data_IF_570827201756
#
_entry.id   IF_570827201756
#
_cell.length_a   1.000
_cell.length_b   1.000
_cell.length_c   1.000
_cell.angle_alpha   90.00
_cell.angle_beta   90.00
_cell.angle_gamma   90.00
#
_symmetry.space_group_name_H-M   'P 1'
#
loop_
_entity.id
_entity.type
_entity.pdbx_description
1 polymer ?
#
# COMPACT_ATOMS: atom_id res chain seq x y z
N UNK A 1 37.98 10.00 -28.51
CA UNK A 1 37.46 10.78 -27.13
C UNK A 1 36.72 9.93 -26.23
N UNK A 2 37.47 9.99 -24.97
CA UNK A 2 36.88 9.16 -23.59
C UNK A 2 35.94 10.00 -22.86
N UNK A 3 35.09 9.09 -22.97
CA UNK A 3 33.64 9.32 -22.21
C UNK A 3 33.73 8.78 -20.63
N UNK A 4 33.77 10.10 -19.39
CA UNK A 4 33.73 9.77 -18.42
C UNK A 4 32.42 9.44 -17.99
N UNK A 5 32.16 7.84 -17.30
CA UNK A 5 30.77 8.30 -16.12
C UNK A 5 31.04 8.57 -15.14
N UNK A 6 30.36 9.46 -13.90
CA UNK A 6 30.12 9.69 -12.82
C UNK A 6 29.26 8.48 -12.18
N UNK A 7 29.88 8.15 -11.08
CA UNK A 7 28.92 7.41 -10.46
C UNK A 7 28.79 8.37 -8.69
N UNK A 8 27.56 8.87 -8.46
CA UNK A 8 27.12 9.33 -7.22
C UNK A 8 26.85 8.27 -6.41
N UNK A 9 27.28 7.97 -5.44
CA UNK A 9 26.65 6.83 -4.42
C UNK A 9 26.50 7.92 -2.92
N UNK A 10 25.19 8.01 -2.87
CA UNK A 10 24.79 8.71 -2.00
C UNK A 10 24.27 7.36 -0.94
N UNK A 11 24.86 7.90 0.17
CA UNK A 11 24.47 6.93 1.68
C UNK A 11 23.65 7.80 2.20
N UNK A 12 22.36 7.24 2.95
CA UNK A 12 21.40 7.60 3.42
C UNK A 12 21.54 7.06 4.74
N UNK A 13 21.63 7.78 6.06
CA UNK A 13 21.39 7.62 6.98
C UNK A 13 19.91 6.84 7.28
N UNK A 14 19.37 5.63 7.71
CA UNK A 14 18.44 4.94 8.26
C UNK A 14 18.41 5.12 9.29
N UNK A 15 17.62 5.36 10.22
CA UNK A 15 16.90 5.94 11.10
C UNK A 15 16.00 4.62 11.14
N UNK A 16 15.78 3.68 11.98
CA UNK A 16 15.02 2.77 12.73
C UNK A 16 14.18 3.55 13.37
N UNK A 17 12.55 3.40 13.17
CA UNK A 17 11.40 3.80 14.50
C UNK A 17 10.53 2.85 14.13
N UNK A 18 10.16 2.64 15.94
CA UNK A 18 9.48 1.75 16.10
C UNK A 18 7.71 1.87 16.33
N UNK A 19 7.69 1.99 14.56
CA UNK A 19 5.86 1.71 14.36
C UNK A 19 5.07 0.81 14.33
N UNK A 20 5.66 -0.60 14.28
CA UNK A 20 5.20 -1.82 13.58
C UNK A 20 3.90 -2.08 14.71
N UNK A 21 3.78 -1.92 15.61
CA UNK A 21 3.02 -2.40 17.23
C UNK A 21 1.78 -1.16 16.88
N UNK A 22 1.80 -0.05 16.04
CA UNK A 22 0.52 0.62 15.89
C UNK A 22 -0.55 0.24 15.54
N UNK A 23 -2.14 0.70 15.74
CA UNK A 23 -2.90 0.38 14.85
C UNK A 23 -2.79 1.09 13.30
N UNK A 24 -3.14 0.64 12.44
CA UNK A 24 -2.69 1.21 10.92
C UNK A 24 -1.20 0.74 10.19
N UNK A 25 -0.38 0.02 11.03
CA UNK A 25 0.80 0.01 10.84
C UNK A 25 0.98 -0.57 9.45
N UNK A 26 0.03 -1.71 8.95
CA UNK A 26 -0.15 -2.10 7.87
C UNK A 26 -0.14 -1.25 6.52
N UNK A 27 -0.26 0.16 6.52
CA UNK A 27 -0.70 1.05 5.88
C UNK A 27 0.81 1.88 5.58
N UNK A 28 2.06 1.17 5.57
CA UNK A 28 3.06 1.75 5.42
C UNK A 28 3.89 0.51 4.53
N UNK A 29 3.25 -0.53 4.60
CA UNK A 29 3.45 -1.45 3.03
C UNK A 29 3.18 -1.47 1.75
N UNK A 30 4.05 -1.32 1.36
CA UNK A 30 3.48 -0.96 -0.16
C UNK A 30 2.44 -1.94 -1.09
N UNK A 31 2.43 -1.37 -2.35
CA UNK A 31 0.68 -1.69 -2.55
C UNK A 31 0.75 -2.67 -3.99
N UNK A 32 1.64 -2.44 -4.52
CA UNK A 32 1.95 -3.72 -5.66
C UNK A 32 3.05 -4.32 -5.68
N UNK A 33 3.02 -5.76 -6.38
CA UNK A 33 4.68 -6.48 -7.06
C UNK A 33 5.90 -5.09 -7.24
N UNK A 34 5.39 -4.24 -7.97
CA UNK A 34 6.16 -3.35 -8.80
C UNK A 34 6.26 -2.01 -7.79
N UNK A 35 5.75 -1.48 -6.81
CA UNK A 35 5.82 -0.98 -5.87
C UNK A 35 7.15 -1.49 -4.61
N UNK A 36 6.73 -2.45 -4.21
CA UNK A 36 7.77 -3.08 -3.58
C UNK A 36 9.23 -3.48 -4.02
N UNK A 37 9.49 -4.18 -5.14
CA UNK A 37 10.78 -4.05 -6.07
C UNK A 37 11.58 -2.91 -6.21
N UNK A 38 10.73 -1.58 -5.87
CA UNK A 38 11.42 -0.32 -6.05
C UNK A 38 11.39 0.39 -4.51
N UNK A 39 11.17 -0.14 -4.09
CA UNK A 39 11.10 0.24 -2.64
C UNK A 39 10.25 0.98 -1.92
N UNK A 40 8.93 1.07 -2.58
CA UNK A 40 7.88 1.54 -1.91
C UNK A 40 7.45 3.02 -1.92
N UNK A 41 8.56 3.62 -2.87
CA UNK A 41 8.73 4.97 -2.74
C UNK A 41 8.17 5.71 -3.93
N UNK A 42 6.82 5.57 -4.02
CA UNK A 42 5.58 5.77 -5.15
C UNK A 42 5.17 7.64 -4.96
N UNK A 43 5.59 7.76 -4.54
CA UNK A 43 5.16 9.51 -4.17
C UNK A 43 5.44 10.53 -5.81
N UNK A 44 6.14 10.50 -6.28
CA UNK A 44 6.37 10.81 -7.60
C UNK A 44 6.12 9.79 -8.52
N UNK A 45 5.67 8.67 -8.79
CA UNK A 45 5.74 7.55 -9.36
C UNK A 45 3.95 7.34 -9.62
N UNK A 46 3.26 7.15 -10.71
CA UNK A 46 1.95 6.76 -10.96
C UNK A 46 2.24 5.22 -10.96
N UNK A 47 1.78 4.55 -9.61
CA UNK A 47 1.15 3.59 -9.36
C UNK A 47 0.26 2.73 -10.31
N UNK A 48 0.06 2.41 -11.82
CA UNK A 48 -1.24 1.85 -12.32
C UNK A 48 -2.29 0.94 -11.73
N UNK A 49 -3.11 1.36 -10.50
CA UNK A 49 -4.39 0.57 -10.47
C UNK A 49 -3.98 0.32 -8.75
N UNK A 50 -3.05 1.35 -8.01
CA UNK A 50 -2.60 1.59 -6.86
C UNK A 50 -2.99 3.21 -6.38
N UNK A 51 -3.01 4.39 -7.41
CA UNK A 51 -2.58 5.68 -7.75
C UNK A 51 -3.29 5.64 -6.06
N UNK A 52 -4.19 5.71 -5.91
CA UNK A 52 -5.15 6.40 -4.54
C UNK A 52 -4.93 5.95 -2.90
N UNK A 53 -3.79 4.77 -3.28
CA UNK A 53 -3.13 5.18 -2.11
C UNK A 53 -1.56 5.67 -1.92
N UNK A 54 -0.78 5.29 -2.77
CA UNK A 54 0.10 6.36 -2.66
C UNK A 54 0.49 7.60 -2.74
N UNK A 55 -0.27 8.29 -3.81
CA UNK A 55 -0.41 10.02 -3.94
C UNK A 55 -1.86 10.18 -4.76
N UNK A 56 -2.91 10.66 -3.64
CA UNK A 56 -4.18 10.83 -4.28
C UNK A 56 -4.14 11.86 -5.21
N UNK A 57 -2.74 12.68 -5.38
CA UNK A 57 -2.60 13.59 -6.52
C UNK A 57 -2.65 13.00 -7.68
N UNK A 58 -1.80 11.89 -7.82
CA UNK A 58 -1.58 11.51 -9.31
C UNK A 58 -2.61 10.46 -9.85
N UNK A 59 -4.02 11.08 -9.43
CA UNK A 59 -5.07 10.03 -9.87
C UNK A 59 -5.37 10.73 -10.89
N UNK A 60 -4.98 12.26 -11.13
CA UNK A 60 -5.56 13.34 -12.03
C UNK A 60 -5.03 13.02 -13.29
N UNK A 61 -3.63 12.28 -13.14
CA UNK A 61 -2.84 11.55 -14.56
C UNK A 61 -3.34 10.52 -14.93
N UNK A 62 -4.41 9.86 -14.34
CA UNK A 62 -4.71 8.50 -15.55
C UNK A 62 -4.83 8.57 -16.26
N UNK A 63 -4.61 8.76 -17.66
CA UNK A 63 -5.14 8.28 -18.60
C UNK A 63 -6.24 7.22 -19.32
N UNK A 64 -6.60 6.03 -18.72
CA UNK A 64 -7.09 4.95 -18.54
C UNK A 64 -8.21 4.59 -17.31
N UNK A 65 -9.33 3.88 -17.48
CA UNK A 65 -9.69 3.14 -16.00
C UNK A 65 -8.84 2.46 -15.80
N UNK A 66 -8.43 2.29 -14.34
CA UNK A 66 -7.35 1.09 -13.63
C UNK A 66 -8.32 0.32 -12.83
N UNK A 67 -7.87 -0.75 -12.56
CA UNK A 67 -8.32 -1.73 -11.50
C UNK A 67 -6.93 -2.28 -11.22
N UNK A 68 -6.81 -2.36 -10.26
CA UNK A 68 -5.70 -3.33 -9.44
C UNK A 68 -5.91 -4.04 -8.34
N UNK A 69 -5.28 -5.33 -8.10
CA UNK A 69 -5.33 -6.49 -7.12
C UNK A 69 -3.87 -6.99 -6.81
N UNK A 70 -3.57 -6.81 -5.69
CA UNK A 70 -2.82 -7.26 -4.88
C UNK A 70 -2.67 -8.08 -3.73
N UNK A 71 -1.63 -9.16 -3.96
CA UNK A 71 -1.52 -9.88 -2.22
C UNK A 71 -0.37 -10.12 -1.95
N UNK A 72 0.14 -10.31 -1.01
CA UNK A 72 1.15 -10.24 0.20
C UNK A 72 1.29 -11.40 1.01
N UNK A 73 1.85 -12.65 0.43
CA UNK A 73 1.88 -13.66 1.76
C UNK A 73 3.34 -13.45 2.71
N UNK A 74 2.93 -13.14 3.66
CA UNK A 74 4.02 -12.68 4.77
C UNK A 74 4.11 -13.98 5.54
N UNK A 75 5.49 -13.73 6.26
CA UNK A 75 5.42 -15.13 7.13
C UNK A 75 4.39 -15.14 8.70
N UNK A 76 4.30 -16.12 9.27
CA UNK A 76 3.69 -16.08 10.38
C UNK A 76 1.98 -15.92 10.01
N UNK A 77 2.19 -16.34 9.14
CA UNK A 77 0.57 -16.65 8.68
C UNK A 77 -0.25 -15.36 8.60
N UNK A 78 0.70 -14.46 8.34
CA UNK A 78 -0.28 -12.64 8.22
C UNK A 78 0.19 -12.72 6.64
N UNK A 79 -0.96 -11.93 6.28
CA UNK A 79 -1.73 -11.61 4.57
C UNK A 79 -1.96 -10.02 4.72
N UNK A 80 -1.49 -9.64 3.60
CA UNK A 80 -1.58 -8.03 3.10
C UNK A 80 -2.55 -8.10 1.45
N UNK A 81 -3.64 -7.74 1.99
CA UNK A 81 -4.22 -7.43 0.49
C UNK A 81 -4.55 -6.16 -0.37
N UNK A 82 -4.29 -5.80 -1.36
CA UNK A 82 -4.62 -4.47 -1.98
C UNK A 82 -5.38 -4.70 -3.02
N UNK A 83 -6.72 -4.38 -3.41
CA UNK A 83 -7.64 -3.80 -4.09
C UNK A 83 -8.25 -2.04 -4.65
N UNK A 84 -8.09 -1.94 -5.88
CA UNK A 84 -8.08 -0.29 -6.18
C UNK A 84 -9.08 -0.44 -7.24
N UNK A 85 -9.53 0.58 -6.95
CA UNK A 85 -10.40 0.74 -8.62
C UNK A 85 -10.08 2.68 -8.68
N UNK A 86 -9.63 3.02 -10.40
CA UNK A 86 -9.84 4.62 -10.51
C UNK A 86 -10.34 4.72 -11.98
N UNK A 87 -11.21 5.84 -11.35
CA UNK A 87 -11.87 6.13 -13.31
C UNK A 87 -11.94 7.69 -13.21
N UNK A 88 -11.10 8.31 -14.45
CA UNK A 88 -11.45 9.39 -14.83
C UNK A 88 -13.03 10.15 -15.78
N UNK A 89 -13.41 10.83 -15.97
CA UNK A 89 -14.38 11.26 -16.94
C UNK A 89 -14.38 12.84 -17.93
N UNK A 90 -13.51 12.81 -18.62
CA UNK A 90 -12.97 13.92 -19.54
C UNK A 90 -14.52 14.69 -19.40
N UNK A 91 -14.68 15.88 -19.14
CA UNK A 91 -13.79 17.08 -18.47
C UNK A 91 -13.87 17.16 -17.23
N UNK A 92 -14.37 16.45 -16.14
CA UNK A 92 -14.62 15.95 -14.68
C UNK A 92 -13.34 15.32 -13.96
N UNK A 93 -13.62 15.55 -12.80
CA UNK A 93 -12.09 15.05 -12.18
C UNK A 93 -11.87 13.69 -12.39
N UNK A 94 -10.76 13.16 -11.60
CA UNK A 94 -10.79 11.44 -11.18
C UNK A 94 -11.05 11.21 -9.94
N UNK A 95 -11.95 10.51 -9.78
CA UNK A 95 -11.86 9.25 -8.74
C UNK A 95 -11.50 8.09 -8.61
N UNK A 96 -10.72 7.85 -7.39
CA UNK A 96 -10.27 6.45 -6.78
C UNK A 96 -10.53 6.13 -5.57
N UNK A 97 -10.90 4.48 -5.19
CA UNK A 97 -11.21 3.95 -4.27
C UNK A 97 -10.44 2.82 -4.71
N UNK A 98 -9.84 2.41 -2.97
CA UNK A 98 -9.20 1.39 -2.67
C UNK A 98 -9.43 0.76 -1.20
N UNK A 99 -8.97 -0.66 -1.30
CA UNK A 99 -9.43 -1.34 0.30
C UNK A 99 -8.04 -2.11 0.23
N UNK A 100 -7.67 -2.15 1.66
CA UNK A 100 -6.52 -2.86 2.04
C UNK A 100 -7.08 -3.28 3.35
N UNK A 101 -6.52 -4.64 3.19
CA UNK A 101 -6.88 -5.59 4.31
C UNK A 101 -5.35 -6.25 4.72
N UNK A 102 -5.09 -6.35 5.87
CA UNK A 102 -4.20 -7.23 6.94
C UNK A 102 -4.20 -8.31 7.58
N UNK A 103 -4.07 -9.37 7.97
CA UNK A 103 -5.20 -9.90 8.46
C UNK A 103 -3.65 -11.13 9.10
N UNK A 104 -3.84 -11.48 10.24
CA UNK A 104 -2.99 -12.95 10.48
C UNK A 104 -4.19 -14.32 10.71
N UNK A 105 -3.93 -15.12 10.59
CA UNK A 105 -4.70 -16.59 10.78
C UNK A 105 -3.82 -17.33 12.02
N UNK A 106 -4.60 -18.69 12.33
CA UNK A 106 -3.53 -19.56 12.79
C UNK A 106 -3.20 -19.01 14.27
N UNK A 107 -3.44 -18.01 15.02
CA UNK A 107 -2.72 -17.28 16.53
C UNK A 107 -3.09 -18.51 17.14
N UNK A 108 -1.76 -19.22 17.82
CA UNK A 108 -2.21 -19.98 19.09
C UNK A 108 -2.75 -19.31 20.01
N UNK A 109 -3.88 -19.42 20.95
CA UNK A 109 -4.04 -18.66 22.00
C UNK A 109 -3.06 -19.82 23.57
N UNK A 110 -2.82 -18.90 23.88
CA UNK A 110 -2.35 -18.74 25.06
C UNK A 110 -2.44 -18.26 26.72
N UNK A 111 -2.79 -18.90 27.51
CA UNK A 111 -3.08 -18.60 29.15
C UNK A 111 -1.81 -17.76 29.47
N UNK A 112 -1.84 -16.73 30.78
CA UNK A 112 -1.50 -16.33 31.51
C UNK A 112 0.14 -16.56 31.75
N UNK A 113 -0.27 -18.19 32.15
CA UNK A 113 0.69 -19.49 32.50
C UNK A 113 1.33 -20.10 31.27
N UNK A 114 0.89 -19.20 30.03
CA UNK A 114 1.60 -20.25 29.02
C UNK A 114 1.84 -21.01 28.26
N UNK A 115 0.65 -21.97 28.93
CA UNK A 115 -0.42 -23.19 28.01
C UNK A 115 -1.53 -22.45 27.09
N UNK A 116 -1.09 -23.63 26.47
CA UNK A 116 -2.38 -23.61 24.93
C UNK A 116 -4.04 -23.30 25.74
N UNK A 117 -4.32 -22.22 25.26
CA UNK A 117 -5.84 -22.40 25.89
C UNK A 117 -6.94 -23.44 24.64
N UNK A 118 -7.78 -23.61 25.44
CA UNK A 118 -8.31 -24.91 24.41
C UNK A 118 -10.36 -24.71 24.41
N UNK A 119 -10.78 -24.95 23.78
CA UNK A 119 -12.13 -24.25 23.54
C UNK A 119 -12.96 -25.36 24.22
N UNK A 120 -14.37 -25.68 24.35
CA UNK A 120 -15.05 -26.29 25.01
C UNK A 120 -15.30 -27.57 25.09
N UNK A 121 -14.96 -28.03 23.80
CA UNK A 121 -14.76 -29.34 23.11
C UNK A 121 -13.48 -30.03 23.33
N UNK A 122 -12.75 -29.47 24.17
CA UNK A 122 -11.00 -29.95 24.16
C UNK A 122 -10.01 -29.87 22.86
N UNK A 123 -10.53 -28.74 21.89
CA UNK A 123 -9.70 -28.85 20.72
C UNK A 123 -8.59 -27.13 21.25
N UNK A 124 -7.51 -27.29 20.88
CA UNK A 124 -6.64 -25.77 21.01
C UNK A 124 -7.44 -24.55 20.26
N UNK A 125 -7.06 -23.96 21.08
CA UNK A 125 -7.99 -22.51 20.48
C UNK A 125 -6.85 -22.20 19.68
N UNK A 126 -7.86 -21.56 18.49
CA UNK A 126 -6.85 -21.10 17.28
C UNK A 126 -7.97 -19.80 16.91
N UNK A 127 -6.89 -18.76 17.07
CA UNK A 127 -7.63 -17.09 16.66
C UNK A 127 -7.27 -16.58 15.09
N UNK A 128 -7.71 -15.39 14.85
CA UNK A 128 -7.44 -14.55 14.17
C UNK A 128 -7.78 -13.20 13.99
N UNK A 129 -7.14 -12.45 13.15
CA UNK A 129 -7.78 -10.95 13.47
C UNK A 129 -6.65 -10.36 12.34
N UNK A 130 -8.02 -9.57 11.58
CA UNK A 130 -7.80 -8.28 10.42
C UNK A 130 -8.09 -7.02 10.81
N UNK A 131 -7.50 -6.18 9.96
CA UNK A 131 -7.76 -5.33 10.11
C UNK A 131 -7.92 -4.36 8.82
N UNK A 132 -9.07 -3.12 8.05
CA UNK A 132 -9.23 -2.90 7.19
C UNK A 132 -9.26 -1.30 6.56
N UNK A 133 -8.78 -0.54 5.99
CA UNK A 133 -8.49 0.77 5.59
C UNK A 133 -9.21 0.98 4.10
N UNK A 134 -10.23 1.70 3.87
CA UNK A 134 -10.70 2.46 2.40
C UNK A 134 -10.28 4.01 2.54
N UNK A 135 -9.96 3.72 1.34
CA UNK A 135 -9.38 5.19 0.84
C UNK A 135 -10.17 5.44 -0.48
N UNK A 136 -10.71 6.63 -0.17
CA UNK A 136 -11.72 7.58 -1.37
C UNK A 136 -10.50 8.77 -1.49
N UNK A 137 -10.23 8.63 -2.89
CA UNK A 137 -9.57 9.92 -3.15
C UNK A 137 -10.16 10.96 -4.47
N UNK A 138 -10.32 11.83 -4.55
CA UNK A 138 -10.58 13.01 -5.93
C UNK A 138 -8.99 13.62 -5.73
N UNK A 139 -8.75 13.71 -7.38
CA UNK A 139 -7.99 14.99 -7.87
C UNK A 139 -8.45 15.39 -9.35
N UNK A 140 -8.35 16.44 -9.35
CA UNK A 140 -8.04 17.42 -10.65
C UNK A 140 -6.98 18.04 -11.06
N UNK A 141 -6.54 17.56 -12.26
CA UNK A 141 -5.46 18.65 -12.61
C UNK A 141 -5.60 19.64 -12.95
N UNK A 142 -4.82 20.78 -12.41
CA UNK A 142 -5.06 22.30 -12.02
C UNK A 142 -3.68 22.29 -13.19
N UNK A 143 -4.26 22.76 -14.24
CA UNK A 143 -2.91 23.41 -15.19
C UNK A 143 -2.61 24.86 -15.20
N UNK A 144 -1.85 25.20 -14.56
CA UNK A 144 -1.50 27.18 -14.83
C UNK A 144 -2.01 27.58 -15.59
N UNK A 145 -3.16 29.04 -15.27
CA UNK A 145 -3.51 29.66 -16.17
C UNK A 145 -2.34 30.37 -17.03
N UNK A 146 -2.63 30.41 -17.80
CA UNK A 146 -1.59 30.91 -19.33
C UNK A 146 -0.01 30.21 -19.91
N UNK A 147 -0.51 29.06 -19.90
CA UNK A 147 0.58 28.40 -20.51
C UNK A 147 0.16 27.70 -21.69
N UNK A 148 -0.60 28.26 -22.72
CA UNK A 148 -0.36 27.41 -23.85
C UNK A 148 0.70 27.68 -24.43
N UNK A 149 1.55 26.36 -24.96
CA UNK A 149 2.89 26.46 -25.52
C UNK A 149 1.91 26.01 -27.35
N UNK A 150 2.51 27.28 -28.23
CA UNK A 150 2.47 27.47 -29.54
C UNK A 150 3.61 25.75 -29.45
#
# INVERSE_FOLDING_TARGET
>A
MHKYLFIIITTSLCIAADYAGYSGAFLRMGTSARSLAMGSGFTAEIDQGFTSYHNPAGVAFLDKRQLGFSYHALNLDRRLMMSSISTGFPPMPVLGVAWVSSGVDNIQGRSTSGKKTENIDGTDQILSTSEDAIFISFAQRITPFGLHWV
#
